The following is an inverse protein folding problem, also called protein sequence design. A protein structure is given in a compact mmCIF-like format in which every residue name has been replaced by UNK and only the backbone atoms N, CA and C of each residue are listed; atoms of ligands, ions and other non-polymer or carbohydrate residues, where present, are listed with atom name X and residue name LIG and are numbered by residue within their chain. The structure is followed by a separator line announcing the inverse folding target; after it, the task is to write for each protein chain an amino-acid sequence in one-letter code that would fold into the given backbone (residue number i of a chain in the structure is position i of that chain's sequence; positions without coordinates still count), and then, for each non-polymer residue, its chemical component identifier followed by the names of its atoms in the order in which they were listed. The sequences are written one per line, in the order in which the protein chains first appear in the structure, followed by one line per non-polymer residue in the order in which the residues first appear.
data_IF_117903911126
#
_entry.id   IF_117903911126
#
_cell.length_a   1.000
_cell.length_b   1.000
_cell.length_c   1.000
_cell.angle_alpha   90.00
_cell.angle_beta   90.00
_cell.angle_gamma   90.00
#
_symmetry.space_group_name_H-M   'P 1'
#
loop_
_entity.id
_entity.type
_entity.pdbx_description
1 polymer ?
#
# COMPACT_ATOMS: atom_id res chain seq x y z
N UNK A 1 26.89 0.47 -47.07
CA UNK A 1 26.55 1.62 -45.68
C UNK A 1 25.93 0.90 -44.58
N UNK A 2 25.36 -0.49 -44.61
CA UNK A 2 24.69 -0.67 -43.48
C UNK A 2 26.14 -1.68 -42.59
N UNK A 3 27.26 -2.06 -42.71
CA UNK A 3 28.55 -2.59 -42.14
C UNK A 3 28.47 -1.36 -41.38
N UNK A 4 29.24 -0.31 -41.47
CA UNK A 4 29.54 0.78 -40.88
C UNK A 4 28.71 1.00 -39.82
N UNK A 5 27.11 0.92 -39.92
CA UNK A 5 25.99 0.83 -38.86
C UNK A 5 26.53 0.44 -37.91
N UNK A 6 26.73 -1.06 -38.31
CA UNK A 6 26.79 -2.40 -37.21
C UNK A 6 28.08 -2.23 -36.25
N UNK A 7 29.34 -1.45 -37.03
CA UNK A 7 30.70 -1.31 -35.92
C UNK A 7 30.44 -0.07 -35.60
N UNK A 8 29.57 0.96 -35.51
CA UNK A 8 29.53 2.24 -34.73
C UNK A 8 28.53 1.61 -33.35
N UNK A 9 27.36 0.70 -33.61
CA UNK A 9 26.45 0.17 -33.04
C UNK A 9 27.71 -1.15 -31.70
N UNK A 10 28.61 -1.75 -32.42
CA UNK A 10 29.35 -2.21 -31.35
C UNK A 10 30.13 -1.96 -30.80
N UNK A 11 30.57 -0.99 -31.29
CA UNK A 11 32.12 0.43 -30.32
C UNK A 11 31.16 1.16 -29.47
N UNK A 12 29.54 1.44 -29.65
CA UNK A 12 28.73 1.76 -28.44
C UNK A 12 28.74 0.93 -27.34
N UNK A 13 28.57 -0.17 -27.55
CA UNK A 13 28.37 -1.20 -26.58
C UNK A 13 29.29 -1.59 -25.88
N UNK A 14 30.32 -1.69 -26.52
CA UNK A 14 31.90 -1.60 -25.81
C UNK A 14 32.45 -0.98 -24.94
N UNK A 15 31.81 0.53 -25.53
CA UNK A 15 32.21 1.76 -24.44
C UNK A 15 31.13 1.99 -23.25
N UNK A 16 29.76 1.39 -23.49
CA UNK A 16 28.52 1.24 -22.23
C UNK A 16 29.68 -0.06 -21.26
N UNK A 17 29.72 -0.95 -21.85
CA UNK A 17 30.58 -2.16 -21.22
C UNK A 17 31.76 -1.48 -19.84
N UNK A 18 32.62 -0.62 -20.76
CA UNK A 18 33.60 -0.66 -20.12
C UNK A 18 33.51 0.73 -19.05
N UNK A 19 32.04 1.90 -19.36
CA UNK A 19 31.90 2.69 -18.50
C UNK A 19 30.92 2.41 -17.39
N UNK A 20 30.45 0.52 -17.17
CA UNK A 20 29.42 0.61 -16.58
C UNK A 20 29.72 0.46 -14.94
N UNK A 21 31.10 0.26 -14.75
CA UNK A 21 31.63 -0.57 -13.63
C UNK A 21 32.61 0.80 -12.86
N UNK A 22 32.38 1.98 -13.18
CA UNK A 22 33.37 3.05 -13.25
C UNK A 22 32.59 4.50 -12.53
N UNK A 23 31.51 5.17 -12.44
CA UNK A 23 30.70 5.77 -12.35
C UNK A 23 29.98 6.07 -11.15
N UNK A 24 29.95 6.64 -9.74
CA UNK A 24 29.23 6.92 -9.12
C UNK A 24 27.89 7.68 -9.30
N UNK A 25 26.58 7.25 -8.72
CA UNK A 25 25.69 7.39 -8.81
C UNK A 25 25.33 9.29 -9.29
N UNK A 26 26.26 9.78 -8.82
CA UNK A 26 26.36 11.22 -9.30
C UNK A 26 26.21 12.00 -10.85
N UNK A 27 27.34 10.97 -11.52
CA UNK A 27 27.05 11.88 -13.04
C UNK A 27 25.78 11.28 -13.43
N UNK A 28 25.34 10.32 -13.51
CA UNK A 28 24.11 9.68 -14.33
C UNK A 28 22.88 10.67 -14.05
N UNK A 29 22.88 11.92 -13.55
CA UNK A 29 21.74 12.94 -12.95
C UNK A 29 22.44 13.99 -14.24
N UNK A 30 23.25 14.15 -14.33
CA UNK A 30 23.72 14.96 -15.09
C UNK A 30 23.62 15.07 -16.89
N UNK A 31 23.23 14.03 -16.95
CA UNK A 31 23.41 13.43 -18.68
C UNK A 31 21.89 14.41 -19.44
N UNK A 32 20.97 14.25 -18.55
CA UNK A 32 19.78 15.14 -19.15
C UNK A 32 19.89 15.97 -19.09
N UNK A 33 20.95 16.82 -17.94
CA UNK A 33 20.99 18.12 -18.12
C UNK A 33 22.12 18.51 -19.14
N UNK A 34 23.35 17.70 -19.61
CA UNK A 34 24.19 18.41 -20.47
C UNK A 34 23.84 18.34 -21.47
N UNK A 35 22.61 16.74 -22.12
CA UNK A 35 21.45 16.81 -23.31
C UNK A 35 20.63 18.47 -23.30
N UNK A 36 19.94 18.59 -22.83
CA UNK A 36 19.16 19.92 -22.82
C UNK A 36 20.04 20.76 -23.13
N UNK A 37 21.11 21.37 -22.17
CA UNK A 37 21.95 22.49 -22.56
C UNK A 37 22.63 22.32 -24.19
N UNK A 38 22.98 21.23 -24.57
CA UNK A 38 23.50 20.78 -26.04
C UNK A 38 22.55 21.08 -26.61
N UNK A 39 21.14 21.00 -26.78
CA UNK A 39 20.50 21.16 -27.76
C UNK A 39 19.60 22.66 -27.57
N UNK A 40 19.98 23.78 -26.52
CA UNK A 40 19.62 24.66 -26.84
C UNK A 40 20.91 25.84 -27.00
N UNK A 41 21.94 25.10 -26.78
CA UNK A 41 23.72 25.44 -27.74
C UNK A 41 23.99 25.26 -29.54
N UNK A 42 23.09 24.16 -29.95
CA UNK A 42 23.48 23.94 -31.40
C UNK A 42 22.50 23.82 -32.13
N UNK A 43 21.60 24.66 -31.85
CA UNK A 43 20.14 24.75 -33.02
C UNK A 43 18.87 25.54 -33.09
N UNK A 44 19.09 26.61 -32.48
CA UNK A 44 17.78 27.32 -32.90
C UNK A 44 17.76 27.52 -35.05
N UNK A 45 17.24 26.94 -35.38
CA UNK A 45 16.60 27.45 -36.76
C UNK A 45 16.03 25.83 -37.64
N UNK A 46 14.82 26.12 -38.23
CA UNK A 46 13.89 25.26 -39.48
C UNK A 46 12.97 24.19 -38.05
N UNK A 47 11.99 24.35 -38.16
CA UNK A 47 10.41 24.75 -38.88
C UNK A 47 10.00 24.09 -39.61
N UNK A 48 8.75 24.04 -39.04
CA UNK A 48 7.18 23.26 -40.04
C UNK A 48 7.21 22.12 -39.94
N UNK A 49 5.60 21.64 -40.00
CA UNK A 49 4.86 21.06 -40.91
C UNK A 49 4.79 19.66 -39.91
N UNK A 50 3.18 19.40 -39.21
CA UNK A 50 2.81 18.32 -38.86
C UNK A 50 1.70 18.19 -38.05
N UNK A 51 1.15 19.41 -37.79
CA UNK A 51 -0.52 19.05 -37.03
C UNK A 51 -1.47 18.00 -38.37
N UNK A 52 -1.96 16.88 -38.02
CA UNK A 52 -2.55 16.21 -38.20
C UNK A 52 -3.46 15.92 -37.28
N UNK A 53 -4.83 16.28 -37.25
CA UNK A 53 -6.14 16.07 -36.26
C UNK A 53 -6.55 14.57 -37.20
N UNK A 54 -6.38 13.22 -36.66
CA UNK A 54 -7.60 12.82 -37.07
C UNK A 54 -9.07 12.56 -35.99
N UNK A 55 -10.21 12.80 -36.23
CA UNK A 55 -11.22 12.41 -36.12
C UNK A 55 -11.62 10.92 -36.64
N UNK A 56 -12.86 10.32 -35.87
CA UNK A 56 -13.72 9.41 -36.38
C UNK A 56 -14.45 10.47 -37.48
N UNK A 57 -14.60 9.72 -38.66
CA UNK A 57 -15.87 10.64 -39.45
C UNK A 57 -17.07 10.08 -39.46
N UNK A 58 -17.71 11.00 -38.97
CA UNK A 58 -19.60 10.58 -39.30
C UNK A 58 -19.92 10.76 -40.59
N UNK A 59 -21.14 9.97 -41.15
CA UNK A 59 -21.62 9.38 -42.60
C UNK A 59 -23.10 9.21 -42.05
N UNK A 60 -23.82 9.89 -42.09
CA UNK A 60 -24.99 10.18 -42.89
C UNK A 60 -26.19 9.10 -42.71
N UNK A 61 -27.20 9.69 -42.01
CA UNK A 61 -28.36 9.96 -42.56
C UNK A 61 -29.06 9.33 -43.89
N UNK A 62 -30.64 8.80 -43.06
CA UNK A 62 -31.58 8.82 -43.96
C UNK A 62 -32.40 8.50 -43.25
N UNK A 63 -33.71 9.69 -42.91
CA UNK A 63 -35.13 9.50 -43.19
C UNK A 63 -36.19 9.15 -42.19
N UNK A 64 -36.78 9.24 -41.79
CA UNK A 64 -38.05 9.15 -40.46
C UNK A 64 -38.78 8.54 -41.42
N UNK A 65 -40.35 7.86 -40.73
CA UNK A 65 -41.24 8.70 -39.57
C UNK A 65 -42.06 8.31 -38.61
N UNK A 66 -42.43 9.29 -38.03
CA UNK A 66 -43.76 8.92 -36.56
C UNK A 66 -44.67 8.25 -36.60
N UNK A 67 -45.74 7.74 -36.18
CA UNK A 67 -46.42 8.48 -35.58
C UNK A 67 -46.73 7.71 -33.86
N UNK A 68 -46.62 8.11 -33.03
CA UNK A 68 -47.74 8.95 -31.95
C UNK A 68 -48.80 7.73 -31.45
N UNK A 69 -48.75 7.83 -29.72
CA UNK A 69 -49.93 8.17 -28.60
C UNK A 69 -49.61 7.63 -27.78
N UNK A 70 -49.10 9.12 -26.80
CA UNK A 70 -50.19 9.25 -25.68
C UNK A 70 -50.83 7.99 -24.59
N UNK A 71 -50.40 8.55 -23.15
CA UNK A 71 -51.13 9.03 -22.39
C UNK A 71 -50.22 9.37 -21.57
N UNK A 72 -50.42 9.99 -20.24
CA UNK A 72 -50.66 10.40 -18.74
C UNK A 72 -51.70 10.86 -18.42
N UNK A 73 -52.80 10.82 -17.39
CA UNK A 73 -51.42 10.90 -15.63
C UNK A 73 -52.44 10.04 -14.49
N UNK A 74 -51.96 10.16 -12.98
CA UNK A 74 -52.76 10.21 -12.02
C UNK A 74 -52.06 8.58 -10.97
N UNK A 75 -51.87 9.75 -10.08
CA UNK A 75 -52.04 10.24 -8.42
C UNK A 75 -53.00 8.91 -8.18
N UNK A 76 -52.81 8.25 -6.61
CA UNK A 76 -54.01 8.22 -5.77
C UNK A 76 -52.85 7.37 -4.34
N UNK A 77 -53.36 8.32 -3.27
CA UNK A 77 -53.32 8.12 -2.21
C UNK A 77 -53.57 7.10 -1.17
N UNK A 78 -52.98 6.21 -0.58
CA UNK A 78 -53.87 5.58 0.55
C UNK A 78 -52.82 5.49 1.93
N UNK A 79 -53.13 6.11 3.12
CA UNK A 79 -52.83 5.91 4.21
C UNK A 79 -53.33 5.33 4.99
N UNK A 80 -52.66 4.40 6.18
CA UNK A 80 -52.89 3.89 7.57
C UNK A 80 -52.62 2.78 8.50
N UNK A 81 -51.68 3.42 9.27
CA UNK A 81 -51.28 2.27 10.34
C UNK A 81 -50.74 3.13 11.38
N UNK A 82 -51.96 3.82 12.37
CA UNK A 82 -51.10 4.32 13.66
C UNK A 82 -51.38 3.05 15.01
N UNK A 83 -50.74 2.75 15.56
CA UNK A 83 -50.91 2.33 17.02
C UNK A 83 -49.60 2.33 16.84
N UNK A 84 -49.62 3.38 18.58
CA UNK A 84 -49.84 3.01 19.87
C UNK A 84 -48.56 2.88 20.59
N UNK A 85 -47.88 3.68 21.13
CA UNK A 85 -46.92 3.30 22.39
C UNK A 85 -47.04 3.03 23.54
N UNK A 86 -46.57 2.52 24.34
CA UNK A 86 -46.92 2.81 25.94
C UNK A 86 -45.13 3.44 26.06
N UNK A 87 -45.15 3.99 27.02
CA UNK A 87 -43.58 4.82 27.67
C UNK A 87 -43.50 4.39 29.09
N UNK A 88 -42.19 3.45 29.25
CA UNK A 88 -41.08 4.04 30.68
C UNK A 88 -41.44 2.76 31.86
N UNK A 89 -40.70 2.71 32.41
CA UNK A 89 -38.98 3.42 33.02
C UNK A 89 -37.80 2.74 32.89
N UNK A 90 -36.58 3.72 33.11
CA UNK A 90 -35.41 3.62 33.65
C UNK A 90 -34.91 2.64 34.80
N UNK A 91 -33.52 2.82 34.10
CA UNK A 91 -32.39 1.35 34.70
C UNK A 91 -31.11 1.78 34.29
N UNK A 92 -30.09 2.68 35.05
CA UNK A 92 -29.04 2.66 34.42
C UNK A 92 -28.38 3.66 33.56
N UNK A 93 -27.82 4.55 33.65
CA UNK A 93 -27.13 5.39 33.17
C UNK A 93 -25.62 4.56 33.69
N UNK A 94 -25.21 3.62 33.34
CA UNK A 94 -23.07 3.26 33.33
C UNK A 94 -22.62 3.63 32.41
N UNK A 95 -21.69 5.12 32.85
CA UNK A 95 -20.59 5.88 32.12
C UNK A 95 -19.87 4.27 30.96
N UNK A 96 -20.35 4.00 29.79
CA UNK A 96 -19.27 3.80 28.72
C UNK A 96 -18.82 4.77 28.55
N UNK A 97 -17.56 4.55 29.17
CA UNK A 97 -15.98 5.15 29.08
C UNK A 97 -15.41 5.02 27.31
N UNK A 98 -15.45 5.82 26.67
CA UNK A 98 -15.03 5.56 25.68
C UNK A 98 -13.76 4.79 25.81
N UNK A 99 -13.15 3.80 25.10
CA UNK A 99 -11.84 3.95 25.30
C UNK A 99 -11.39 4.56 24.04
N UNK A 100 -10.67 5.69 24.25
CA UNK A 100 -9.69 6.39 23.47
C UNK A 100 -8.66 5.42 23.66
N UNK A 101 -8.41 4.48 22.02
CA UNK A 101 -7.30 3.51 21.96
C UNK A 101 -5.78 4.00 22.21
N UNK A 102 -5.35 3.45 23.40
CA UNK A 102 -4.37 3.90 24.02
C UNK A 102 -3.05 3.89 23.23
N UNK A 103 -2.78 5.27 22.84
CA UNK A 103 -1.85 5.25 22.08
C UNK A 103 -0.55 4.77 22.84
N UNK A 104 0.29 3.77 22.02
CA UNK A 104 1.49 3.18 21.99
C UNK A 104 2.73 4.09 22.30
N UNK A 105 2.73 4.65 23.42
CA UNK A 105 3.69 5.06 24.00
C UNK A 105 4.62 4.06 24.97
N UNK A 106 4.62 3.16 23.93
CA UNK A 106 5.42 2.01 24.45
C UNK A 106 7.22 2.48 23.92
N UNK A 107 8.46 2.63 24.61
CA UNK A 107 9.81 2.77 24.30
C UNK A 107 9.87 2.31 22.98
N UNK A 108 9.69 2.57 22.10
CA UNK A 108 9.49 2.53 20.44
C UNK A 108 11.02 2.70 19.78
N UNK A 109 11.88 2.00 19.91
CA UNK A 109 13.45 2.25 19.39
C UNK A 109 13.12 2.97 18.10
N UNK A 110 13.71 4.60 17.76
CA UNK A 110 13.57 5.62 17.19
C UNK A 110 13.52 4.79 15.50
N UNK A 111 14.08 3.37 15.37
CA UNK A 111 14.17 2.58 14.17
C UNK A 111 12.38 2.58 13.63
N UNK A 112 12.06 2.18 14.65
CA UNK A 112 10.55 1.95 14.16
C UNK A 112 9.32 3.38 14.64
N UNK A 113 10.13 4.10 14.85
CA UNK A 113 9.20 5.45 14.52
C UNK A 113 8.12 5.40 13.66
N UNK A 114 9.00 5.84 12.89
CA UNK A 114 8.73 6.11 11.14
C UNK A 114 7.62 5.15 10.51
N UNK A 115 8.13 3.93 10.82
CA UNK A 115 7.30 2.69 10.54
C UNK A 115 5.90 2.81 11.07
N UNK A 116 6.13 2.97 12.58
CA UNK A 116 4.51 3.02 13.35
C UNK A 116 3.34 4.27 12.94
N UNK A 117 4.21 5.61 12.69
CA UNK A 117 3.48 6.47 12.36
C UNK A 117 2.90 6.28 10.93
N UNK A 118 3.80 5.68 10.21
CA UNK A 118 2.96 5.25 8.89
C UNK A 118 1.93 4.04 8.52
N UNK A 119 2.13 3.04 9.93
CA UNK A 119 0.69 2.68 9.62
C UNK A 119 -0.48 3.16 10.51
N UNK A 120 -0.14 3.85 11.10
CA UNK A 120 -0.96 4.77 11.74
C UNK A 120 -2.26 5.81 10.21
N UNK A 121 -1.40 6.09 10.04
CA UNK A 121 -1.99 6.81 8.76
C UNK A 121 -2.28 6.33 7.09
N UNK A 122 -1.64 5.00 7.18
CA UNK A 122 -1.94 3.69 6.29
C UNK A 122 -3.39 3.32 7.38
N UNK A 123 -3.50 2.90 8.05
CA UNK A 123 -4.89 2.58 9.02
C UNK A 123 -5.93 3.68 8.85
N UNK A 124 -5.62 4.85 9.26
CA UNK A 124 -6.80 5.95 8.93
C UNK A 124 -7.30 6.13 7.34
N UNK A 125 -6.45 5.99 6.57
CA UNK A 125 -6.86 5.74 5.10
C UNK A 125 -7.36 4.77 4.15
N UNK A 126 -7.35 3.48 4.98
CA UNK A 126 -8.09 2.73 4.75
C UNK A 126 -9.54 2.51 5.67
N UNK A 127 -9.83 2.49 6.58
CA UNK A 127 -10.61 3.25 7.20
C UNK A 127 -11.51 4.01 6.83
N UNK A 128 -11.19 4.95 6.73
CA UNK A 128 -11.45 6.37 5.65
C UNK A 128 -12.36 5.68 4.20
N UNK A 129 -11.23 5.32 3.26
CA UNK A 129 -12.22 4.51 2.15
C UNK A 129 -12.88 3.02 2.28
N UNK A 130 -13.05 2.31 3.57
CA UNK A 130 -13.76 1.85 3.57
C UNK A 130 -15.11 2.49 4.50
N UNK A 131 -15.22 3.13 5.11
CA UNK A 131 -16.24 4.32 5.64
C UNK A 131 -17.06 4.68 4.18
N UNK A 132 -16.11 5.22 3.38
CA UNK A 132 -16.97 5.68 1.59
C UNK A 132 -17.53 4.38 1.13
N UNK A 133 -17.70 3.66 1.58
CA UNK A 133 -17.95 2.14 0.49
C UNK A 133 -17.11 2.67 -0.65
N UNK A 134 -15.91 2.81 -0.61
CA UNK A 134 -15.06 2.63 -1.90
C UNK A 134 -13.93 1.55 -2.06
N UNK A 135 -13.95 1.01 -0.70
CA UNK A 135 -13.29 -0.01 -0.60
C UNK A 135 -13.27 -1.65 -0.36
N UNK A 136 -13.12 -2.28 -0.66
CA UNK A 136 -13.97 -3.88 -0.23
C UNK A 136 -13.83 -4.20 0.99
N UNK A 137 -15.06 -4.94 1.75
CA UNK A 137 -14.77 -5.24 3.30
C UNK A 137 -13.59 -6.20 3.35
N UNK A 138 -13.19 -7.15 2.73
CA UNK A 138 -12.57 -7.93 2.63
C UNK A 138 -11.39 -7.30 2.96
N UNK A 139 -10.65 -6.38 1.73
CA UNK A 139 -9.08 -5.82 1.83
C UNK A 139 -9.30 -4.84 3.31
N UNK A 140 -10.36 -4.16 3.67
CA UNK A 140 -10.56 -3.55 5.12
C UNK A 140 -9.96 -4.33 6.63
N UNK A 141 -10.96 -5.66 6.22
CA UNK A 141 -10.83 -6.63 7.49
C UNK A 141 -8.90 -6.82 7.25
N UNK A 142 -8.34 -7.36 5.94
CA UNK A 142 -7.42 -7.99 6.19
C UNK A 142 -6.18 -6.88 6.28
N UNK A 143 -6.36 -5.77 5.89
CA UNK A 143 -5.26 -4.67 6.39
C UNK A 143 -5.27 -4.28 7.94
N UNK A 144 -6.23 -4.29 8.16
CA UNK A 144 -6.44 -3.56 9.72
C UNK A 144 -5.89 -4.85 10.69
N UNK A 145 -6.03 -6.36 10.56
CA UNK A 145 -5.67 -7.32 10.86
C UNK A 145 -3.88 -7.09 10.82
N UNK A 146 -3.37 -6.71 9.65
CA UNK A 146 -2.39 -6.95 9.08
C UNK A 146 -1.59 -5.92 10.79
N UNK A 147 -1.87 -4.64 10.01
CA UNK A 147 -1.70 -3.38 10.55
C UNK A 147 -1.72 -3.71 12.28
N UNK A 148 -2.33 -4.47 12.78
CA UNK A 148 -2.25 -4.61 14.29
C UNK A 148 -1.67 -5.53 14.74
N UNK A 149 -1.19 -6.54 13.74
CA UNK A 149 -0.46 -7.43 13.62
C UNK A 149 1.01 -7.04 13.63
N UNK A 150 1.32 -6.20 12.93
CA UNK A 150 2.94 -5.51 12.61
C UNK A 150 3.09 -4.47 13.72
N UNK A 151 1.95 -3.82 14.33
CA UNK A 151 2.25 -3.47 15.44
C UNK A 151 2.32 -4.10 16.88
N UNK A 152 1.97 -5.40 16.86
CA UNK A 152 2.39 -6.13 18.03
C UNK A 152 3.67 -6.63 17.81
N UNK A 153 4.27 -7.06 16.48
CA UNK A 153 5.32 -7.25 16.61
C UNK A 153 6.71 -6.98 16.81
N UNK A 154 6.05 -5.11 16.72
CA UNK A 154 7.33 -4.36 16.30
C UNK A 154 8.06 -4.31 17.71
N UNK A 155 7.66 -4.25 18.42
CA UNK A 155 8.12 -4.04 19.98
C UNK A 155 8.57 -5.38 20.28
N UNK A 156 8.50 -6.76 19.84
CA UNK A 156 9.56 -7.99 19.84
C UNK A 156 10.20 -7.65 19.14
N UNK A 157 10.31 -7.38 18.23
CA UNK A 157 11.43 -7.27 17.11
C UNK A 157 13.17 -5.98 17.72
N UNK A 158 12.13 -5.36 18.72
CA UNK A 158 13.39 -4.21 19.30
C UNK A 158 14.23 -4.83 21.18
N UNK A 159 13.49 -6.01 21.34
CA UNK A 159 14.10 -7.34 22.19
C UNK A 159 14.82 -7.94 21.40
N UNK A 160 14.37 -8.17 20.05
CA UNK A 160 14.85 -9.49 19.78
C UNK A 160 16.75 -8.95 19.27
N UNK A 161 16.88 -7.84 19.26
CA UNK A 161 17.78 -6.77 18.44
C UNK A 161 18.23 -7.13 17.33
N UNK A 162 17.44 -8.05 16.71
CA UNK A 162 18.32 -8.06 15.68
C UNK A 162 17.75 -7.28 14.08
N UNK A 163 19.31 -6.27 13.82
CA UNK A 163 19.35 -5.35 12.51
C UNK A 163 18.72 -6.10 11.36
N UNK A 164 18.95 -6.78 10.88
CA UNK A 164 18.88 -7.70 9.39
C UNK A 164 17.16 -7.19 9.52
N UNK A 165 16.62 -8.58 10.66
CA UNK A 165 15.29 -8.52 10.21
C UNK A 165 14.64 -7.34 10.85
N UNK A 166 14.87 -6.21 11.51
CA UNK A 166 14.67 -4.94 11.84
C UNK A 166 14.53 -3.98 10.57
N UNK A 167 15.48 -4.49 9.76
CA UNK A 167 15.74 -3.54 8.27
C UNK A 167 14.32 -4.09 7.50
N UNK A 168 14.37 -5.43 7.70
CA UNK A 168 13.46 -6.26 6.81
C UNK A 168 11.87 -5.70 6.66
N UNK A 169 12.02 -5.37 7.96
CA UNK A 169 10.23 -4.98 8.27
C UNK A 169 10.32 -3.92 8.41
N UNK A 170 10.85 -2.84 8.43
CA UNK A 170 11.20 -1.19 8.03
C UNK A 170 11.09 -0.93 6.74
N UNK A 171 11.90 -2.63 5.82
CA UNK A 171 11.82 -2.01 4.10
C UNK A 171 10.12 -2.64 4.19
N UNK A 172 9.51 -3.79 4.54
CA UNK A 172 8.12 -3.83 4.01
C UNK A 172 7.13 -3.47 4.35
N UNK A 173 7.41 -2.53 5.36
CA UNK A 173 6.27 -1.67 5.45
C UNK A 173 6.44 -0.02 5.08
N UNK A 174 7.50 0.27 4.73
CA UNK A 174 7.99 1.09 4.00
C UNK A 174 7.72 1.77 2.35
N UNK A 175 8.75 0.69 1.73
CA UNK A 175 8.34 0.14 0.25
C UNK A 175 6.99 -0.94 0.07
N UNK A 176 7.79 -1.89 0.38
CA UNK A 176 6.36 -3.32 0.08
C UNK A 176 4.81 -2.50 0.28
N UNK A 177 4.51 -2.65 1.31
CA UNK A 177 3.16 -2.51 2.05
C UNK A 177 2.98 -1.12 1.07
N UNK A 178 3.56 -0.10 1.23
CA UNK A 178 3.60 1.29 0.49
C UNK A 178 3.41 1.12 -1.14
N UNK A 179 4.26 0.69 -1.21
CA UNK A 179 4.04 0.03 -3.15
C UNK A 179 2.86 -0.58 -3.49
N UNK A 180 2.27 -1.49 -2.44
CA UNK A 180 0.89 -2.06 -3.57
C UNK A 180 -0.29 -1.35 -2.87
N UNK A 181 -0.70 -0.58 -1.25
CA UNK A 181 -1.65 0.11 -0.98
C UNK A 181 -1.76 1.40 -1.89
N UNK A 182 -1.23 2.14 -1.87
CA UNK A 182 -0.92 4.03 -2.19
C UNK A 182 -1.05 3.82 -3.77
N UNK A 183 -0.79 2.98 -4.84
CA UNK A 183 -1.29 2.95 -6.07
C UNK A 183 -2.62 2.17 -5.92
N UNK A 184 -3.10 1.69 -5.26
CA UNK A 184 -4.36 0.59 -5.30
C UNK A 184 -5.74 1.75 -4.89
N UNK A 185 -5.03 2.69 -3.41
CA UNK A 185 -6.21 3.44 -3.24
C UNK A 185 -6.70 4.28 -3.78
N UNK A 186 -5.55 5.05 -4.84
CA UNK A 186 -5.83 5.86 -6.17
C UNK A 186 -6.39 5.51 -7.45
N UNK A 187 -6.73 4.26 -7.23
CA UNK A 187 -7.46 3.67 -8.18
C UNK A 187 -9.17 4.13 -8.01
N UNK A 188 -9.90 4.37 -9.57
CA UNK A 188 -11.38 4.70 -9.21
C UNK A 188 -12.13 3.28 -9.00
N UNK A 189 -13.46 3.22 -8.61
CA UNK A 189 -14.16 2.18 -7.94
C UNK A 189 -14.04 0.90 -9.26
N UNK A 190 -14.70 0.58 -10.30
CA UNK A 190 -14.25 -0.26 -10.98
C UNK A 190 -12.13 -0.80 -11.06
N UNK A 191 -11.70 -0.07 -11.21
CA UNK A 191 -10.58 -0.39 -11.34
C UNK A 191 -9.66 -1.07 -9.83
N UNK A 192 -10.17 -0.24 -9.03
CA UNK A 192 -10.20 -1.18 -7.41
C UNK A 192 -10.83 -2.77 -7.23
N UNK A 193 -11.86 -2.60 -8.30
CA UNK A 193 -12.26 -4.35 -8.23
C UNK A 193 -11.77 -5.31 -8.83
N UNK A 194 -11.12 -4.81 -10.20
CA UNK A 194 -10.30 -5.45 -11.07
C UNK A 194 -9.31 -6.05 -10.14
N UNK A 195 -8.33 -4.86 -9.56
CA UNK A 195 -6.95 -5.30 -9.05
C UNK A 195 -7.44 -5.80 -7.76
N UNK A 196 -8.28 -5.95 -6.77
CA UNK A 196 -8.92 -6.67 -5.76
C UNK A 196 -7.92 -7.34 -5.43
N UNK A 197 -7.65 -8.51 -6.03
CA UNK A 197 -6.97 -9.57 -6.17
C UNK A 197 -5.10 -9.25 -6.06
N UNK A 198 -4.79 -8.69 -6.53
CA UNK A 198 -3.51 -8.18 -6.53
C UNK A 198 -3.58 -7.54 -5.18
N UNK A 199 -4.24 -6.63 -4.56
CA UNK A 199 -3.79 -5.73 -3.58
C UNK A 199 -3.89 -6.95 -2.29
N UNK A 200 -5.08 -8.02 -2.63
CA UNK A 200 -5.32 -9.28 -1.37
C UNK A 200 -3.70 -10.06 -1.32
N UNK A 201 -3.52 -10.38 -2.84
CA UNK A 201 -2.38 -11.25 -2.79
C UNK A 201 -0.67 -10.72 -1.84
N UNK A 202 -0.71 -9.02 -2.49
CA UNK A 202 0.22 -8.48 -1.70
C UNK A 202 0.07 -8.18 -0.12
N UNK A 203 -0.69 -7.96 0.32
CA UNK A 203 -1.31 -8.02 1.72
C UNK A 203 -1.18 -9.18 2.29
N UNK A 204 -1.57 -10.28 1.57
CA UNK A 204 -1.37 -11.79 1.77
C UNK A 204 0.51 -12.43 1.82
N UNK A 205 1.36 -11.96 1.39
CA UNK A 205 2.51 -12.61 0.98
C UNK A 205 3.51 -10.86 2.16
N UNK A 206 2.81 -9.62 2.38
CA UNK A 206 3.11 -9.06 3.55
C UNK A 206 2.87 -10.07 5.15
N UNK A 207 1.58 -10.35 5.20
CA UNK A 207 1.57 -11.22 6.09
C UNK A 207 2.12 -12.50 6.54
N UNK A 208 2.55 -13.33 5.47
CA UNK A 208 3.35 -14.23 5.54
C UNK A 208 4.85 -14.29 5.74
N UNK A 209 4.96 -12.88 5.20
CA UNK A 209 6.38 -12.45 5.91
C UNK A 209 6.62 -12.27 7.40
N UNK A 210 5.21 -11.56 8.15
CA UNK A 210 5.41 -11.65 9.18
C UNK A 210 5.11 -12.95 10.29
N UNK A 211 4.45 -13.82 9.33
CA UNK A 211 4.53 -14.70 10.40
C UNK A 211 6.34 -15.74 10.39
N UNK A 212 6.86 -15.86 9.37
CA UNK A 212 8.12 -16.26 9.36
C UNK A 212 9.02 -15.67 10.27
N UNK A 213 8.48 -14.08 10.59
CA UNK A 213 9.33 -13.78 11.22
C UNK A 213 8.95 -13.49 12.83
N UNK A 214 7.64 -13.34 13.07
CA UNK A 214 7.23 -14.18 14.54
C UNK A 214 7.58 -15.47 14.81
N UNK A 215 7.79 -16.69 14.28
CA UNK A 215 8.37 -17.73 14.21
C UNK A 215 9.91 -18.12 14.40
N UNK A 216 10.63 -17.05 13.67
CA UNK A 216 11.96 -16.98 14.44
C UNK A 216 12.02 -16.39 15.89
N UNK A 217 11.30 -14.86 16.10
CA UNK A 217 10.92 -14.51 17.17
C UNK A 217 10.77 -15.60 18.51
N UNK A 218 9.75 -16.47 18.26
CA UNK A 218 9.25 -17.27 19.48
C UNK A 218 10.43 -18.47 19.02
N UNK A 219 10.93 -19.08 18.46
CA UNK A 219 12.11 -19.97 18.56
C UNK A 219 13.19 -19.41 19.02
N UNK A 220 13.85 -18.05 19.39
CA UNK A 220 14.36 -17.56 20.10
C UNK A 220 14.11 -17.63 21.44
N UNK A 221 12.88 -16.79 21.63
CA UNK A 221 12.50 -17.28 22.87
C UNK A 221 12.14 -18.51 23.19
N UNK A 222 11.72 -19.83 22.75
CA UNK A 222 12.09 -21.05 23.10
C UNK A 222 13.36 -21.61 23.63
N UNK A 223 14.47 -20.90 22.88
CA UNK A 223 15.76 -21.63 23.26
C UNK A 223 16.40 -20.63 24.35
N UNK A 224 16.23 -19.51 24.60
CA UNK A 224 16.06 -19.00 26.20
C UNK A 224 15.57 -19.15 27.39
N UNK A 225 14.09 -19.68 26.93
CA UNK A 225 13.00 -20.00 27.94
C UNK A 225 13.85 -21.90 28.63
N UNK A 226 14.42 -22.29 27.75
CA UNK A 226 15.00 -23.73 27.55
C UNK A 226 16.40 -23.76 28.55
N UNK A 227 17.34 -22.27 28.06
CA UNK A 227 18.80 -22.50 28.80
C UNK A 227 18.26 -21.73 30.08
N UNK A 228 17.40 -20.68 30.04
CA UNK A 228 17.08 -20.43 32.04
C UNK A 228 16.53 -21.62 32.52
N UNK A 229 16.04 -22.13 31.68
CA UNK A 229 15.02 -23.83 32.80
C UNK A 229 16.38 -24.37 32.90
N UNK A 230 17.20 -25.01 32.83
CA UNK A 230 18.77 -25.36 32.09
C UNK A 230 19.65 -25.03 33.81
N UNK A 231 19.66 -24.10 33.33
CA UNK A 231 20.55 -22.94 34.64
C UNK A 231 19.86 -23.33 35.76
N UNK A 232 18.44 -22.79 35.99
CA UNK A 232 17.82 -22.92 37.20
C UNK A 232 17.80 -24.66 37.56
N UNK A 233 17.91 -25.55 36.98
CA UNK A 233 17.92 -27.03 37.28
C UNK A 233 19.33 -27.18 38.23
N UNK A 234 20.45 -26.42 37.29
CA UNK A 234 21.74 -26.72 37.65
C UNK A 234 22.15 -26.00 38.97
N UNK A 235 21.55 -24.81 39.10
CA UNK A 235 21.91 -24.09 40.65
C UNK A 235 20.83 -25.04 41.61
N UNK A 236 20.03 -25.35 41.48
CA UNK A 236 19.00 -26.35 42.76
C UNK A 236 20.00 -27.40 42.84
N UNK A 237 20.07 -28.40 41.81
CA UNK A 237 20.69 -29.38 41.77
C UNK A 237 22.25 -29.72 42.63
N UNK A 238 23.00 -28.29 41.91
CA UNK A 238 24.28 -28.12 42.63
C UNK A 238 24.57 -27.73 44.21
N UNK A 239 23.02 -27.33 44.82
CA UNK A 239 23.13 -26.87 45.88
C UNK A 239 22.78 -27.31 47.31
N UNK A 240 22.08 -28.61 46.68
CA UNK A 240 21.48 -29.56 47.84
C UNK A 240 22.69 -30.63 47.50
N UNK A 241 23.97 -30.42 47.04
CA UNK A 241 25.00 -31.19 47.59
C UNK A 241 26.50 -30.39 48.49
#
# INVERSE_FOLDING_TARGET
MKSKLLMYMAAGYVIALLTGGFLPEAVSLLLPAAGAAAALYTGGRRGGAGAASQAPAVRGAEAAPLPASAQAPASAVTEAGRAAAPRVPAGGSAAAETPAAGRTDANIAPEFAPVVEYLVVLEDMIISEGQKNSLDNEIVDKALALFARLQRVIPLLQELGNGEINHTVRRLVMKDLNGVINPFLRLGGEAKMRNRRTLLNGLKDVDSKISDIASTIEHKDLLELQTKAELIHQRYSRSEL
#
